data_IF_223780181684
#
_entry.id   IF_223780181684
#
_cell.length_a   1.000
_cell.length_b   1.000
_cell.length_c   1.000
_cell.angle_alpha   90.00
_cell.angle_beta   90.00
_cell.angle_gamma   90.00
#
_symmetry.space_group_name_H-M   'P 1'
#
loop_
_entity.id
_entity.type
_entity.pdbx_description
1 polymer ?
#
# COMPACT_ATOMS: atom_id res chain seq x y z
N UNK A 1 8.69 -0.86 20.88
CA UNK A 1 8.04 -2.08 20.57
C UNK A 1 8.15 -3.27 21.55
N UNK A 2 7.46 -3.82 21.23
CA UNK A 2 7.87 -5.50 22.22
C UNK A 2 8.62 -6.29 21.79
N UNK A 3 8.31 -7.27 22.73
CA UNK A 3 9.99 -8.59 22.31
C UNK A 3 10.08 -8.79 20.96
N UNK A 4 9.05 -8.61 19.93
CA UNK A 4 9.04 -9.38 18.60
C UNK A 4 9.47 -8.28 18.04
N UNK A 5 9.66 -6.78 18.46
CA UNK A 5 10.03 -5.79 17.70
C UNK A 5 8.55 -5.13 16.79
N UNK A 6 7.63 -5.34 17.18
CA UNK A 6 6.19 -5.08 16.85
C UNK A 6 5.81 -3.67 17.93
N UNK A 7 4.34 -2.91 17.02
CA UNK A 7 4.33 -1.94 18.20
C UNK A 7 3.77 -2.52 19.55
N UNK A 8 3.83 -1.77 20.63
CA UNK A 8 3.43 -2.16 21.95
C UNK A 8 1.95 -1.79 22.00
N UNK A 9 1.26 -1.00 20.82
CA UNK A 9 -0.18 -0.59 21.51
C UNK A 9 -0.67 -1.97 20.44
N UNK A 10 -1.96 -2.08 21.13
CA UNK A 10 -3.18 -3.10 20.00
C UNK A 10 -3.20 -2.26 18.51
N UNK A 11 -3.80 -3.67 17.75
CA UNK A 11 -3.67 -3.34 16.30
C UNK A 11 -5.06 -2.81 15.93
N UNK A 12 -5.40 -2.05 15.04
CA UNK A 12 -4.45 -1.76 13.81
C UNK A 12 -3.35 -0.65 14.17
N UNK A 13 -1.90 -0.71 13.36
CA UNK A 13 -0.85 0.04 13.48
C UNK A 13 -0.71 0.79 12.04
N UNK A 14 -2.00 0.74 11.55
CA UNK A 14 -1.64 1.70 10.44
C UNK A 14 -3.10 1.26 9.57
N UNK A 15 -3.99 2.18 8.92
CA UNK A 15 -4.40 1.60 8.52
C UNK A 15 -4.84 2.85 7.02
N UNK A 16 -5.77 2.52 6.04
CA UNK A 16 -6.08 2.89 4.82
C UNK A 16 -7.69 3.62 5.03
N UNK A 17 -7.98 4.81 5.19
CA UNK A 17 -9.25 5.39 5.66
C UNK A 17 -9.58 6.55 4.38
N UNK A 18 -10.81 6.06 3.93
CA UNK A 18 -11.24 7.18 3.46
C UNK A 18 -12.45 8.05 3.86
N UNK A 19 -12.50 9.34 3.81
CA UNK A 19 -13.48 10.46 3.79
C UNK A 19 -14.23 11.08 2.87
N UNK A 20 -15.42 11.18 3.26
CA UNK A 20 -15.98 11.97 2.77
C UNK A 20 -15.95 13.60 2.60
N UNK A 21 -15.18 14.43 2.17
CA UNK A 21 -15.17 15.87 2.06
C UNK A 21 -16.20 16.58 2.05
N UNK A 22 -17.69 16.21 1.72
CA UNK A 22 -18.30 17.38 2.09
C UNK A 22 -19.24 17.52 3.70
N UNK A 23 -19.15 16.15 4.14
CA UNK A 23 -19.63 15.33 5.17
C UNK A 23 -18.61 15.40 6.27
N UNK A 24 -17.17 15.29 6.11
CA UNK A 24 -16.28 14.76 6.78
C UNK A 24 -16.00 13.27 7.35
N UNK A 25 -17.30 12.40 6.91
CA UNK A 25 -17.27 11.22 7.64
C UNK A 25 -16.39 10.39 6.95
N UNK A 26 -16.05 9.54 7.78
CA UNK A 26 -14.86 8.26 7.48
C UNK A 26 -15.83 7.09 6.49
N UNK A 27 -16.06 7.15 5.71
CA UNK A 27 -16.89 5.91 4.69
C UNK A 27 -16.68 4.68 4.79
N UNK A 28 -15.01 4.33 5.21
CA UNK A 28 -14.52 3.00 5.34
C UNK A 28 -13.15 3.26 6.15
N UNK A 29 -12.91 2.06 6.43
CA UNK A 29 -11.56 2.18 6.83
C UNK A 29 -11.05 0.43 7.34
N UNK A 30 -9.67 0.58 6.36
CA UNK A 30 -8.80 -0.96 6.37
C UNK A 30 -7.69 -0.99 7.28
N UNK A 31 -7.23 -1.92 7.64
CA UNK A 31 -5.87 -2.16 7.93
C UNK A 31 -4.95 -1.86 6.78
N UNK A 32 -3.69 -1.54 7.16
CA UNK A 32 -2.87 -1.50 5.90
C UNK A 32 -1.54 -2.04 5.95
N UNK A 33 -1.28 -3.13 5.13
CA UNK A 33 -0.30 -3.61 5.33
C UNK A 33 -0.16 -4.46 6.84
N UNK A 34 1.42 -4.73 6.57
CA UNK A 34 2.04 -5.81 7.94
C UNK A 34 3.29 -5.74 7.97
N UNK A 35 3.72 -5.74 9.58
CA UNK A 35 5.39 -5.66 9.87
C UNK A 35 5.54 -7.26 9.09
N UNK A 36 6.53 -7.01 8.81
CA UNK A 36 7.55 -8.65 7.97
C UNK A 36 7.69 -9.53 8.85
N UNK A 37 7.82 -9.06 10.67
CA UNK A 37 8.12 -9.73 11.94
C UNK A 37 6.63 -10.61 12.71
N UNK A 38 5.59 -9.75 11.99
CA UNK A 38 4.00 -10.28 12.37
C UNK A 38 3.78 -11.43 10.97
N UNK A 39 4.48 -11.03 9.82
CA UNK A 39 3.98 -12.03 8.79
C UNK A 39 4.44 -13.32 8.80
N UNK A 40 5.90 -12.93 9.76
CA UNK A 40 6.95 -14.42 10.37
C UNK A 40 5.98 -15.21 11.07
N UNK A 41 4.95 -14.74 11.98
CA UNK A 41 4.31 -15.14 13.06
C UNK A 41 3.08 -15.98 12.75
N UNK A 42 2.75 -15.52 10.84
CA UNK A 42 1.14 -16.36 10.73
C UNK A 42 0.46 -14.97 11.17
N UNK A 43 0.74 -14.19 11.39
CA UNK A 43 -0.17 -13.08 11.50
C UNK A 43 -0.70 -11.81 10.51
N UNK A 44 -1.64 -11.91 9.98
CA UNK A 44 -1.61 -11.09 8.84
C UNK A 44 -3.45 -9.90 9.46
N UNK A 45 -3.04 -8.45 8.59
CA UNK A 45 -4.41 -7.88 8.86
C UNK A 45 -4.12 -6.95 9.69
N UNK A 46 -2.88 -6.81 10.05
CA UNK A 46 -3.21 -6.46 11.72
C UNK A 46 -2.43 -4.51 10.92
N UNK A 47 -2.21 -3.93 10.46
CA UNK A 47 -1.77 -2.53 9.47
C UNK A 47 -0.37 -2.69 10.20
N UNK A 48 0.35 -1.54 9.49
CA UNK A 48 1.54 -1.17 9.68
C UNK A 48 1.94 0.44 9.81
N UNK A 49 2.77 0.68 10.04
CA UNK A 49 3.14 1.98 9.69
C UNK A 49 3.50 2.49 8.03
N UNK A 50 2.50 3.87 7.88
CA UNK A 50 2.61 4.15 6.55
C UNK A 50 3.53 5.27 6.12
N UNK A 51 4.57 4.85 5.24
CA UNK A 51 4.62 6.38 4.68
C UNK A 51 5.12 5.96 3.27
N UNK A 52 4.30 7.48 2.77
CA UNK A 52 3.98 7.11 1.42
C UNK A 52 2.62 7.70 1.18
N UNK A 53 2.05 7.79 -0.19
CA UNK A 53 0.64 8.05 -0.98
C UNK A 53 0.02 7.31 -1.13
N UNK A 54 -1.67 7.01 -1.48
CA UNK A 54 -2.41 6.87 -2.23
C UNK A 54 -2.69 7.03 -3.70
N UNK A 55 -2.26 7.04 -4.73
CA UNK A 55 -3.32 7.27 -6.03
C UNK A 55 -4.65 6.80 -6.53
N UNK A 56 -5.47 7.49 -6.46
CA UNK A 56 -6.51 7.03 -7.05
C UNK A 56 -7.00 7.45 -8.58
N UNK A 57 -7.31 6.76 -9.18
CA UNK A 57 -7.52 6.62 -11.03
C UNK A 57 -8.91 6.48 -11.16
N UNK A 58 -9.26 7.32 -12.40
CA UNK A 58 -10.83 7.14 -13.12
C UNK A 58 -11.66 5.92 -13.05
N UNK A 59 -11.16 4.42 -13.41
CA UNK A 59 -11.35 3.34 -13.06
C UNK A 59 -11.77 2.96 -11.29
N UNK A 60 -12.27 4.10 -10.47
CA UNK A 60 -12.68 3.79 -9.16
C UNK A 60 -11.98 2.39 -8.23
N UNK A 61 -10.57 3.22 -8.75
CA UNK A 61 -9.30 2.10 -8.14
C UNK A 61 -8.49 2.81 -7.58
N UNK A 62 -7.73 2.76 -5.91
CA UNK A 62 -7.09 3.01 -5.29
C UNK A 62 -5.96 2.22 -5.03
N UNK A 63 -4.17 2.06 -5.60
CA UNK A 63 -2.78 1.96 -5.65
C UNK A 63 -2.06 2.68 -4.69
N UNK A 64 -1.54 1.66 -3.80
CA UNK A 64 -0.89 1.87 -2.62
C UNK A 64 0.26 1.33 -1.99
N UNK A 65 1.28 1.47 -2.15
CA UNK A 65 1.68 0.35 -1.04
C UNK A 65 2.42 0.98 0.15
N UNK A 66 2.99 1.95 0.49
CA UNK A 66 3.45 2.18 2.08
C UNK A 66 3.42 1.75 2.78
N UNK A 67 3.97 0.67 3.06
CA UNK A 67 3.99 -0.48 4.01
C UNK A 67 5.21 -0.94 3.94
N UNK A 68 5.72 -1.27 5.07
CA UNK A 68 7.09 -2.77 5.20
C UNK A 68 6.75 -3.62 4.68
N UNK A 69 5.75 -4.48 4.33
CA UNK A 69 5.51 -5.50 3.86
C UNK A 69 5.97 -5.66 2.10
N UNK A 70 6.76 -4.44 1.97
CA UNK A 70 6.87 -4.56 -0.23
C UNK A 70 5.91 -5.37 -1.01
N UNK A 71 4.64 -4.14 -0.71
CA UNK A 71 3.31 -4.78 -1.60
C UNK A 71 3.05 -3.62 -1.90
N UNK A 72 2.54 -3.69 -3.19
CA UNK A 72 1.65 -2.53 -3.47
C UNK A 72 0.28 -3.38 -4.00
N UNK A 73 -0.45 -2.49 -3.55
CA UNK A 73 -2.14 -3.36 -3.33
C UNK A 73 -3.27 -1.96 -4.46
N UNK A 74 -4.24 -2.81 -4.89
CA UNK A 74 -5.24 -2.04 -5.17
C UNK A 74 -6.27 -2.23 -4.62
N UNK A 75 -7.23 -1.41 -4.47
CA UNK A 75 -8.40 -1.53 -3.27
C UNK A 75 -9.94 -0.72 -4.18
N UNK A 76 -10.45 -1.54 -4.24
CA UNK A 76 -12.28 -0.77 -4.79
C UNK A 76 -12.31 0.96 -3.61
N UNK A 77 -12.51 2.09 -4.24
CA UNK A 77 -12.42 3.45 -3.66
C UNK A 77 -13.80 3.29 -2.77
N UNK A 78 -14.81 2.62 -3.47
CA UNK A 78 -16.20 2.87 -2.30
C UNK A 78 -16.42 1.93 -1.32
N UNK A 79 -15.97 0.43 -1.06
CA UNK A 79 -15.82 -0.25 -0.42
C UNK A 79 -14.66 -0.28 0.34
N UNK A 80 -13.63 -0.16 0.45
CA UNK A 80 -12.03 -0.01 0.57
C UNK A 80 -11.53 -1.97 0.72
N UNK A 81 -12.36 -2.45 -0.03
CA UNK A 81 -12.12 -4.09 -0.75
C UNK A 81 -10.60 -4.20 -1.33
N UNK A 82 -9.71 -5.03 -1.05
CA UNK A 82 -8.87 -5.08 -1.63
C UNK A 82 -8.83 -5.99 -2.52
N UNK A 83 -8.51 -5.59 -3.94
CA UNK A 83 -8.84 -6.12 -5.36
C UNK A 83 -7.62 -6.89 -5.99
N UNK A 84 -6.22 -6.10 -5.48
CA UNK A 84 -5.43 -6.72 -6.53
C UNK A 84 -4.38 -6.67 -5.46
N UNK A 85 -3.20 -7.26 -5.64
CA UNK A 85 -1.90 -7.30 -4.70
C UNK A 85 -1.07 -7.75 -5.91
N UNK A 86 0.28 -7.45 -5.48
CA UNK A 86 1.84 -7.88 -6.03
C UNK A 86 2.93 -7.38 -4.95
N UNK A 87 4.38 -8.43 -4.90
CA UNK A 87 5.50 -8.28 -4.40
C UNK A 87 6.24 -7.13 -5.22
N UNK A 88 6.86 -6.06 -4.34
CA UNK A 88 7.72 -5.41 -4.94
C UNK A 88 8.91 -5.95 -4.32
N UNK A 89 9.99 -5.83 -4.89
CA UNK A 89 11.52 -6.27 -4.78
C UNK A 89 12.14 -5.16 -3.48
N UNK A 90 11.47 -4.01 -2.90
CA UNK A 90 11.99 -3.35 -1.78
C UNK A 90 10.15 -2.89 -1.59
N UNK A 91 10.36 -2.10 0.08
CA UNK A 91 9.66 -1.37 0.19
C UNK A 91 9.15 -0.31 -0.61
N UNK A 92 7.58 -0.22 -1.08
CA UNK A 92 7.07 0.94 -2.05
C UNK A 92 6.98 2.21 -1.07
N UNK A 93 7.71 2.91 -0.49
CA UNK A 93 7.78 3.96 0.56
C UNK A 93 6.76 5.43 -0.66
N UNK A 94 7.25 5.15 -1.75
CA UNK A 94 6.78 5.92 -2.69
C UNK A 94 4.96 6.47 -3.06
N UNK A 95 4.80 7.29 -3.28
CA UNK A 95 3.42 7.30 -3.94
C UNK A 95 3.34 6.92 -5.46
N UNK A 96 3.01 5.93 -5.77
CA UNK A 96 2.48 5.57 -7.18
C UNK A 96 2.60 6.37 -7.93
N UNK A 97 2.51 6.71 -9.64
CA UNK A 97 2.13 7.59 -9.92
C UNK A 97 1.37 6.65 -11.48
N UNK A 98 0.13 7.70 -11.92
CA UNK A 98 -0.26 7.51 -13.26
C UNK A 98 0.13 7.69 -14.12
N UNK A 99 0.45 7.31 -15.47
CA UNK A 99 0.72 7.68 -16.70
C UNK A 99 -0.03 7.11 -18.12
N UNK A 100 0.26 7.61 -19.31
CA UNK A 100 -0.21 6.94 -20.68
C UNK A 100 1.15 7.21 -20.95
N UNK A 101 1.61 6.00 -21.84
CA UNK A 101 2.68 6.42 -22.68
C UNK A 101 2.71 5.14 -24.02
N UNK A 102 2.32 5.29 -25.01
CA UNK A 102 2.35 4.64 -26.73
C UNK A 102 0.73 3.64 -26.62
N UNK A 103 -0.37 4.73 -26.09
CA UNK A 103 -1.56 4.22 -25.81
C UNK A 103 -2.30 3.74 -24.66
N UNK A 104 -1.36 3.26 -23.93
CA UNK A 104 -1.40 2.35 -22.64
C UNK A 104 -1.08 2.85 -21.14
N UNK A 105 -1.67 3.06 -20.55
CA UNK A 105 -1.69 3.17 -18.85
C UNK A 105 -1.24 2.32 -18.64
N UNK A 106 -0.38 2.91 -17.43
CA UNK A 106 0.66 2.58 -16.73
C UNK A 106 0.59 3.02 -15.02
N UNK A 107 0.52 1.88 -14.21
CA UNK A 107 0.92 2.17 -12.64
C UNK A 107 2.53 2.21 -12.43
N UNK A 108 3.03 3.09 -11.76
CA UNK A 108 4.69 2.71 -11.61
C UNK A 108 4.92 3.75 -10.02
N UNK A 109 5.68 2.89 -9.57
CA UNK A 109 5.84 3.29 -8.13
C UNK A 109 7.84 2.65 -8.02
N UNK A 110 8.16 3.59 -7.30
CA UNK A 110 9.66 3.84 -6.84
C UNK A 110 9.88 2.88 -5.72
N UNK A 111 10.08 1.37 -6.01
CA UNK A 111 10.86 0.54 -4.62
C UNK A 111 11.94 0.61 -3.99
N UNK A 112 12.15 1.88 -3.26
CA UNK A 112 13.23 2.43 -2.92
C UNK A 112 13.82 2.03 -1.29
N UNK A 113 12.48 1.91 -0.26
CA UNK A 113 12.87 1.14 1.10
C UNK A 113 13.52 2.03 1.93
N UNK A 114 14.21 1.49 2.93
CA UNK A 114 15.49 2.09 3.47
C UNK A 114 14.31 3.23 4.53
N UNK A 115 12.97 3.26 5.18
CA UNK A 115 12.95 3.52 6.29
C UNK A 115 12.15 2.11 6.89
N UNK A 116 11.56 2.45 8.30
CA UNK A 116 10.83 1.53 8.90
C UNK A 116 11.39 0.03 8.78
N UNK A 117 12.92 0.24 8.93
CA UNK A 117 14.01 -1.02 9.42
C UNK A 117 13.99 -1.99 8.26
N UNK A 118 13.62 -1.54 6.75
CA UNK A 118 13.71 -2.01 5.78
C UNK A 118 14.85 -1.62 4.93
N UNK A 119 15.55 -2.89 3.95
CA UNK A 119 16.46 -2.86 3.11
C UNK A 119 15.96 -1.83 2.17
N UNK A 120 17.06 -1.06 1.61
CA UNK A 120 16.78 -0.06 0.62
C UNK A 120 17.42 -0.93 -0.74
N UNK A 121 16.12 -0.32 -1.84
CA UNK A 121 16.19 -0.84 -2.90
C UNK A 121 16.25 0.06 -3.78
N UNK A 122 16.61 0.24 -5.45
CA UNK A 122 16.71 0.99 -6.70
C UNK A 122 16.00 0.73 -7.64
N UNK A 123 14.63 0.23 -7.92
CA UNK A 123 13.72 -0.48 -8.62
C UNK A 123 12.65 0.57 -8.87
N UNK A 124 12.13 0.70 -10.43
CA UNK A 124 11.19 1.16 -10.60
C UNK A 124 10.43 -0.11 -11.02
N UNK A 125 8.76 -0.34 -10.83
CA UNK A 125 8.07 -1.17 -10.77
C UNK A 125 7.10 -0.25 -11.47
N UNK A 126 6.57 -1.05 -12.90
CA UNK A 126 5.80 -0.71 -13.52
C UNK A 126 4.52 -1.88 -14.15
N UNK A 127 3.29 -1.71 -13.98
CA UNK A 127 2.19 -2.50 -13.93
C UNK A 127 0.81 -1.94 -15.04
N UNK A 128 0.59 -2.66 -15.98
CA UNK A 128 -0.30 -2.13 -16.95
C UNK A 128 -1.40 -3.82 -17.17
N UNK A 129 -2.23 -3.57 -17.52
CA UNK A 129 -3.23 -4.43 -18.20
C UNK A 129 -2.21 -5.38 -19.33
N UNK A 130 -2.30 -6.38 -19.91
CA UNK A 130 -2.00 -7.56 -20.85
C UNK A 130 -3.13 -6.77 -22.28
N UNK A 131 -1.74 -6.46 -23.28
CA UNK A 131 -2.40 -6.30 -24.78
C UNK A 131 -3.36 -7.48 -25.31
N UNK A 132 -4.77 -6.68 -25.89
CA UNK A 132 -5.74 -7.70 -26.38
C UNK A 132 -5.53 -8.19 -27.66
#
# INVERSE_FOLDING_TARGET
>A
LDEHGLPGSRPPWGSLVAIDTNTGRITWTVPLGDYPQALAMGLEGLGAANYGGPVVTGGDLVFIAATPDSRIRAFDKYSGELLWQDALPAAGFATPAVYRAGGRQFIVIAAGGGRLRQASGSAYVAYALPEP
#
